data_IF_199767329808
#
_entry.id   IF_199767329808
#
_cell.length_a   1.000
_cell.length_b   1.000
_cell.length_c   1.000
_cell.angle_alpha   90.00
_cell.angle_beta   90.00
_cell.angle_gamma   90.00
#
_symmetry.space_group_name_H-M   'P 1'
#
loop_
_entity.id
_entity.type
_entity.pdbx_description
1 polymer ?
#
# COMPACT_ATOMS: atom_id res chain seq x y z
N UNK A 1 1.37 -12.87 -11.28
CA UNK A 1 1.85 -11.33 -9.49
C UNK A 1 2.19 -10.43 -10.42
N UNK A 2 1.92 -9.30 -11.17
CA UNK A 2 2.64 -7.94 -11.39
C UNK A 2 3.73 -7.14 -10.29
N UNK A 3 4.73 -7.45 -10.61
CA UNK A 3 5.69 -6.48 -9.46
C UNK A 3 5.45 -5.27 -9.73
N UNK A 4 5.17 -4.55 -8.49
CA UNK A 4 4.75 -2.90 -8.16
C UNK A 4 6.52 -2.44 -8.70
N UNK A 5 6.57 -1.39 -9.43
CA UNK A 5 7.94 -0.49 -9.56
C UNK A 5 8.31 -0.40 -8.52
N UNK A 6 9.65 0.24 -8.52
CA UNK A 6 10.06 1.03 -7.03
C UNK A 6 9.35 2.00 -6.86
N UNK A 7 9.40 3.14 -8.33
CA UNK A 7 8.51 4.28 -8.23
C UNK A 7 7.53 4.10 -7.12
N UNK A 8 6.44 3.47 -7.94
CA UNK A 8 4.79 2.91 -7.57
C UNK A 8 4.97 1.94 -5.63
N UNK A 9 5.66 1.62 -5.38
CA UNK A 9 6.47 1.29 -4.30
C UNK A 9 6.77 2.64 -2.72
N UNK A 10 7.20 3.15 -3.23
CA UNK A 10 7.75 4.90 -2.92
C UNK A 10 6.57 5.37 -2.50
N UNK A 11 5.84 5.68 -3.39
CA UNK A 11 4.15 6.67 -3.04
C UNK A 11 3.63 5.41 -2.41
N UNK A 12 3.41 4.17 -2.85
CA UNK A 12 2.85 3.83 -1.47
C UNK A 12 3.16 3.70 -0.20
N UNK A 13 4.53 3.59 0.42
CA UNK A 13 5.28 3.76 1.37
C UNK A 13 5.15 5.09 1.96
N UNK A 14 4.63 6.48 0.97
CA UNK A 14 5.05 7.88 1.42
C UNK A 14 3.37 8.10 1.86
N UNK A 15 2.19 6.86 1.77
CA UNK A 15 0.73 6.89 1.22
C UNK A 15 0.83 6.12 2.84
N UNK A 16 1.48 5.15 3.14
CA UNK A 16 1.22 4.26 4.26
C UNK A 16 1.71 5.05 5.38
N UNK A 17 2.72 5.70 5.20
CA UNK A 17 3.33 6.42 6.30
C UNK A 17 2.00 8.00 6.94
N UNK A 18 1.40 8.43 6.00
CA UNK A 18 0.51 9.10 6.12
C UNK A 18 -1.10 8.70 6.47
N UNK A 19 -1.01 7.38 6.18
CA UNK A 19 -2.55 6.79 6.67
C UNK A 19 -2.50 4.96 6.26
N UNK A 20 -2.11 4.41 7.23
CA UNK A 20 -1.85 3.07 7.02
C UNK A 20 -3.38 2.13 6.70
N UNK A 21 -4.90 2.65 6.86
CA UNK A 21 -5.89 1.94 6.23
C UNK A 21 -6.40 3.21 5.48
N UNK A 22 -6.08 3.51 4.56
CA UNK A 22 -6.50 4.11 3.13
C UNK A 22 -7.93 3.61 3.07
N UNK A 23 -8.81 4.71 2.66
CA UNK A 23 -10.28 4.23 2.49
C UNK A 23 -10.26 4.40 1.09
N UNK A 24 -11.74 4.06 0.36
CA UNK A 24 -12.05 3.82 -1.08
C UNK A 24 -11.35 5.14 -1.89
N UNK A 25 -11.71 6.52 -1.30
CA UNK A 25 -11.49 7.34 -2.25
C UNK A 25 -9.57 7.81 -2.47
N UNK A 26 -9.20 7.32 -1.32
CA UNK A 26 -7.58 7.13 -1.53
C UNK A 26 -6.82 6.07 -1.92
N UNK A 27 -7.61 4.94 -2.26
CA UNK A 27 -7.18 4.28 -3.26
C UNK A 27 -7.41 4.23 -4.41
N UNK A 28 -8.50 4.75 -4.35
CA UNK A 28 -8.86 5.22 -5.79
C UNK A 28 -7.67 6.18 -7.18
N UNK A 29 -7.49 7.04 -6.06
CA UNK A 29 -6.76 8.34 -6.66
C UNK A 29 -5.13 7.55 -6.98
N UNK A 30 -4.82 6.50 -5.44
CA UNK A 30 -3.34 5.90 -5.66
C UNK A 30 -3.55 5.06 -7.20
N UNK A 31 -4.43 4.97 -7.61
CA UNK A 31 -5.02 3.49 -8.07
C UNK A 31 -4.65 4.01 -9.66
N UNK A 32 -5.19 5.34 -10.10
CA UNK A 32 -5.07 6.52 -11.03
C UNK A 32 -3.44 6.79 -11.26
N UNK A 33 -3.15 6.94 -10.02
CA UNK A 33 -1.70 7.49 -10.31
C UNK A 33 -0.67 7.11 -10.33
N UNK A 34 -0.63 5.72 -10.14
CA UNK A 34 -0.04 4.75 -10.36
C UNK A 34 0.07 3.79 -11.55
N UNK A 35 -1.13 4.10 -12.13
CA UNK A 35 -1.84 3.26 -13.07
C UNK A 35 -2.05 1.66 -12.39
N UNK A 36 -2.24 1.17 -11.15
CA UNK A 36 -2.77 0.44 -10.62
C UNK A 36 -3.98 0.09 -10.40
N UNK A 37 -4.42 -1.43 -10.44
CA UNK A 37 -6.34 -1.75 -9.85
C UNK A 37 -6.01 -1.15 -8.42
N UNK A 38 -7.20 -0.92 -7.58
CA UNK A 38 -7.69 -0.29 -6.31
C UNK A 38 -7.27 -1.97 -5.63
N UNK A 39 -7.61 -2.99 -6.11
CA UNK A 39 -6.78 -4.31 -5.38
C UNK A 39 -5.95 -4.49 -5.39
N UNK A 40 -4.75 -4.14 -6.18
CA UNK A 40 -3.43 -4.46 -5.77
C UNK A 40 -3.30 -3.46 -4.80
N UNK A 41 -3.56 -2.20 -4.84
CA UNK A 41 -3.15 -1.41 -3.60
C UNK A 41 -4.20 -1.82 -2.26
N UNK A 42 -5.04 -2.15 -2.31
CA UNK A 42 -5.37 -2.78 -1.15
C UNK A 42 -4.85 -4.03 -0.43
N UNK A 43 -4.30 -5.23 -0.78
CA UNK A 43 -3.62 -5.92 -0.74
C UNK A 43 -2.32 -5.49 -0.64
N UNK A 44 -1.71 -5.11 -1.02
CA UNK A 44 -0.51 -4.38 -0.99
C UNK A 44 -0.72 -3.74 0.54
N UNK A 45 -1.92 -2.70 1.04
CA UNK A 45 -1.71 -1.94 2.40
C UNK A 45 -1.85 -3.02 3.05
N UNK A 46 -2.78 -3.95 3.29
CA UNK A 46 -3.11 -5.53 4.00
C UNK A 46 -1.64 -6.31 4.43
N UNK A 47 -0.78 -6.49 3.36
CA UNK A 47 -0.18 -6.99 3.44
C UNK A 47 1.56 -6.37 4.38
N UNK A 48 1.20 -4.48 4.19
CA UNK A 48 2.44 -3.66 4.63
C UNK A 48 2.06 -3.73 6.41
N UNK A 49 0.81 -3.82 6.48
CA UNK A 49 0.48 -3.78 8.10
C UNK A 49 0.56 -5.15 8.68
N UNK A 50 0.18 -6.37 7.95
CA UNK A 50 0.85 -7.80 8.34
C UNK A 50 1.87 -7.43 9.16
N UNK A 51 3.04 -7.46 8.31
CA UNK A 51 4.41 -7.04 8.41
C UNK A 51 4.92 -6.04 9.35
N UNK A 52 4.64 -5.07 9.24
CA UNK A 52 4.49 -4.32 10.56
C UNK A 52 3.92 -4.71 12.03
N UNK A 53 2.66 -5.55 12.05
CA UNK A 53 2.45 -6.23 12.87
C UNK A 53 2.83 -7.24 13.05
N UNK A 54 3.71 -8.47 12.27
CA UNK A 54 4.37 -9.34 12.56
C UNK A 54 5.97 -8.91 12.94
N UNK A 55 6.16 -7.64 12.84
CA UNK A 55 7.53 -7.02 13.34
C UNK A 55 7.62 -6.50 14.52
N UNK A 56 6.67 -5.71 14.78
CA UNK A 56 6.29 -5.51 16.54
C UNK A 56 5.77 -6.80 17.54
N UNK A 57 5.79 -7.84 16.61
CA UNK A 57 5.43 -9.46 17.65
C UNK A 57 6.89 -9.99 17.67
N UNK A 58 7.92 -9.78 17.07
CA UNK A 58 9.19 -10.37 17.10
C UNK A 58 10.13 -9.48 18.00
N UNK A 59 9.95 -8.25 18.45
CA UNK A 59 10.89 -7.51 19.24
C UNK A 59 10.56 -7.51 20.69
#
# INVERSE_FOLDING_TARGET
RTRTSPEQLAVLEKSFSLNPSPNNRVREQLAHQLGMPERSIQIWFQNRRAKVKNQAKRS
#
